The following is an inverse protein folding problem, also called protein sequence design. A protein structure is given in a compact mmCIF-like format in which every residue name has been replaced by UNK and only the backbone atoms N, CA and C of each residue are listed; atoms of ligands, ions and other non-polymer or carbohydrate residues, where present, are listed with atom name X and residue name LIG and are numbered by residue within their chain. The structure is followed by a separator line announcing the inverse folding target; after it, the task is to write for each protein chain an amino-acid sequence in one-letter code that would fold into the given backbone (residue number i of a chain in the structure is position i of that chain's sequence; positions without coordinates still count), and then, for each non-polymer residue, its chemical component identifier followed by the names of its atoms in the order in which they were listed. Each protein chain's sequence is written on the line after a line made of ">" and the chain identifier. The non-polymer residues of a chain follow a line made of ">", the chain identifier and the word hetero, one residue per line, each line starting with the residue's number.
data_IF_275949199939
#
_entry.id   IF_275949199939
#
_cell.length_a   1.000
_cell.length_b   1.000
_cell.length_c   1.000
_cell.angle_alpha   90.00
_cell.angle_beta   90.00
_cell.angle_gamma   90.00
#
_symmetry.space_group_name_H-M   'P 1'
#
loop_
_entity.id
_entity.type
_entity.pdbx_description
1 polymer ?
#
# COMPACT_ATOMS: atom_id res chain seq x y z
N UNK A 1 -52.51 5.88 0.66
CA UNK A 1 -51.46 4.90 0.48
C UNK A 1 -50.35 5.68 0.51
N UNK A 2 -49.07 5.22 1.36
CA UNK A 2 -47.85 6.64 1.06
C UNK A 2 -46.96 5.28 0.75
N UNK A 3 -46.01 5.61 -0.82
CA UNK A 3 -45.30 4.39 -1.05
C UNK A 3 -44.17 4.50 -0.62
N UNK A 4 -43.46 3.35 -0.22
CA UNK A 4 -42.24 2.79 0.21
C UNK A 4 -41.02 3.17 -0.33
N UNK A 5 -41.09 3.61 -1.64
CA UNK A 5 -40.07 4.09 -2.79
C UNK A 5 -39.19 5.56 -2.25
N UNK A 6 -40.17 6.40 -1.56
CA UNK A 6 -39.95 8.05 -1.12
C UNK A 6 -39.03 7.98 0.04
N UNK A 7 -39.42 7.39 1.24
CA UNK A 7 -38.69 7.16 2.42
C UNK A 7 -36.95 6.82 2.04
N UNK A 8 -37.00 5.37 0.78
CA UNK A 8 -35.68 5.63 0.49
C UNK A 8 -34.72 6.21 -0.10
N UNK A 9 -35.47 6.92 -1.04
CA UNK A 9 -34.92 8.19 -2.06
C UNK A 9 -34.13 9.27 -0.73
N UNK A 10 -35.56 9.69 0.01
CA UNK A 10 -34.83 10.72 1.33
C UNK A 10 -34.17 10.32 2.09
N UNK A 11 -34.07 9.19 2.82
CA UNK A 11 -32.72 9.20 3.34
C UNK A 11 -31.60 8.94 2.38
N UNK A 12 -31.26 8.19 1.44
CA UNK A 12 -30.18 8.37 0.48
C UNK A 12 -29.96 9.44 -0.02
N UNK A 13 -30.34 10.41 0.01
CA UNK A 13 -30.31 12.11 -0.68
C UNK A 13 -30.32 13.17 0.45
N UNK A 14 -30.61 12.71 1.66
CA UNK A 14 -30.49 13.34 2.54
C UNK A 14 -28.92 14.04 2.68
N UNK A 15 -27.97 15.32 2.11
CA UNK A 15 -27.12 15.96 2.98
C UNK A 15 -27.42 16.13 3.77
N UNK A 16 -26.18 15.44 4.91
CA UNK A 16 -26.45 15.60 6.48
C UNK A 16 -25.83 16.96 6.50
N UNK A 17 -26.95 17.54 7.12
CA UNK A 17 -26.89 18.96 7.66
C UNK A 17 -26.51 18.17 8.91
N UNK A 18 -26.23 19.04 9.40
CA UNK A 18 -25.00 18.60 10.61
C UNK A 18 -25.68 18.56 11.59
N UNK A 19 -25.49 17.38 12.46
CA UNK A 19 -25.72 17.25 14.13
C UNK A 19 -24.02 16.86 14.91
N UNK A 20 -23.70 17.79 15.82
CA UNK A 20 -22.37 17.88 16.49
C UNK A 20 -22.23 16.64 17.36
N UNK A 21 -21.21 16.09 17.77
CA UNK A 21 -20.46 14.96 18.67
C UNK A 21 -21.06 14.16 19.26
N UNK A 22 -20.50 12.62 17.80
CA UNK A 22 -20.05 11.72 18.70
C UNK A 22 -18.87 11.52 18.08
N UNK A 23 -17.72 11.53 19.25
CA UNK A 23 -16.28 11.80 19.61
C UNK A 23 -15.99 10.29 19.53
N UNK A 24 -16.12 9.61 18.24
CA UNK A 24 -15.62 8.61 17.52
C UNK A 24 -13.93 9.14 17.10
N UNK A 25 -12.95 8.20 17.26
CA UNK A 25 -11.50 8.90 16.92
C UNK A 25 -11.63 9.18 15.13
N UNK A 26 -11.50 10.24 14.90
CA UNK A 26 -11.36 10.19 13.25
C UNK A 26 -10.75 9.50 12.60
N UNK A 27 -9.54 8.57 13.23
CA UNK A 27 -9.13 7.94 12.84
C UNK A 27 -9.59 6.66 11.97
N UNK A 28 -10.55 6.55 12.08
CA UNK A 28 -11.80 4.80 11.79
C UNK A 28 -12.27 5.31 10.43
N UNK A 29 -12.54 6.72 10.15
CA UNK A 29 -13.46 7.05 8.82
C UNK A 29 -12.65 6.68 7.60
N UNK A 30 -14.09 6.16 6.80
CA UNK A 30 -13.30 5.58 5.89
C UNK A 30 -13.21 6.61 4.92
N UNK A 31 -12.51 6.16 3.66
CA UNK A 31 -11.88 7.37 3.13
C UNK A 31 -11.50 6.47 1.59
N UNK A 32 -11.88 7.18 0.38
CA UNK A 32 -11.39 6.83 -0.66
C UNK A 32 -10.56 7.46 -1.81
N UNK A 33 -9.45 7.26 -2.83
CA UNK A 33 -8.75 8.50 -3.44
C UNK A 33 -10.05 9.28 -4.40
N UNK A 34 -9.89 10.45 -4.11
CA UNK A 34 -10.41 11.75 -5.09
C UNK A 34 -10.10 11.66 -6.60
N UNK A 35 -9.15 11.06 -7.19
CA UNK A 35 -9.29 10.36 -8.20
C UNK A 35 -8.58 9.55 -8.90
N UNK A 36 -9.12 8.50 -8.23
CA UNK A 36 -8.70 6.83 -8.41
C UNK A 36 -8.01 6.14 -10.14
N UNK A 37 -8.83 6.94 -11.32
CA UNK A 37 -8.51 6.41 -12.36
C UNK A 37 -6.38 6.39 -12.34
N UNK A 38 -6.19 7.86 -12.36
CA UNK A 38 -5.11 8.48 -12.39
C UNK A 38 -3.91 8.25 -11.40
N UNK A 39 -4.57 7.84 -10.05
CA UNK A 39 -3.78 7.89 -9.24
C UNK A 39 -3.23 6.34 -9.14
N UNK A 40 -4.27 5.05 -8.82
CA UNK A 40 -4.06 3.68 -9.11
C UNK A 40 -3.26 3.86 -10.63
N UNK A 41 -3.66 4.49 -11.62
CA UNK A 41 -2.51 4.28 -12.54
C UNK A 41 -1.03 4.46 -12.61
N UNK A 42 -0.75 5.73 -12.10
CA UNK A 42 0.63 5.86 -11.31
C UNK A 42 1.01 5.07 -10.30
N UNK A 43 0.39 4.26 -9.25
CA UNK A 43 0.67 3.33 -8.54
C UNK A 43 0.62 1.88 -8.93
N UNK A 44 -0.09 1.62 -10.21
CA UNK A 44 0.18 0.18 -10.98
C UNK A 44 1.79 0.47 -11.73
N UNK A 45 1.84 1.59 -12.38
CA UNK A 45 3.42 2.01 -13.28
C UNK A 45 4.64 1.76 -11.84
N UNK A 46 4.57 1.80 -10.80
CA UNK A 46 5.18 2.31 -10.06
C UNK A 46 5.26 0.43 -9.56
N UNK A 47 4.52 -0.33 -9.28
CA UNK A 47 4.24 -1.70 -9.25
C UNK A 47 5.10 -2.41 -10.46
N UNK A 48 4.93 -1.89 -11.36
CA UNK A 48 5.38 -2.44 -12.44
C UNK A 48 7.09 -2.67 -12.21
N UNK A 49 7.77 -1.22 -12.16
CA UNK A 49 9.07 -0.90 -12.20
C UNK A 49 9.51 -1.76 -10.96
N UNK A 50 9.11 -1.84 -9.94
CA UNK A 50 9.00 -2.37 -8.26
C UNK A 50 9.49 -3.90 -8.83
N UNK A 51 8.59 -4.15 -9.62
CA UNK A 51 8.95 -5.62 -10.11
C UNK A 51 10.13 -6.21 -10.78
N UNK A 52 10.53 -5.03 -11.75
CA UNK A 52 11.27 -4.98 -12.70
C UNK A 52 12.60 -4.63 -12.03
N UNK A 53 12.47 -3.70 -10.86
CA UNK A 53 13.56 -3.77 -10.38
C UNK A 53 13.99 -5.15 -9.46
N UNK A 54 12.90 -5.60 -8.70
CA UNK A 54 13.10 -7.06 -8.15
C UNK A 54 13.88 -8.06 -9.08
N UNK A 55 13.29 -8.39 -9.99
CA UNK A 55 14.10 -9.59 -11.27
C UNK A 55 15.25 -8.88 -12.16
N UNK A 56 15.53 -7.69 -11.73
CA UNK A 56 17.27 -6.99 -12.65
C UNK A 56 18.26 -7.27 -11.68
N UNK A 57 18.15 -7.58 -10.33
CA UNK A 57 18.72 -8.01 -9.18
C UNK A 57 19.12 -9.34 -9.51
N UNK A 58 20.53 -9.35 -9.87
CA UNK A 58 21.60 -10.66 -9.95
C UNK A 58 21.03 -11.98 -8.92
N UNK A 59 21.49 -11.33 -7.24
CA UNK A 59 20.94 -12.47 -6.43
C UNK A 59 19.26 -12.11 -6.27
N UNK A 60 18.49 -11.68 -6.76
CA UNK A 60 17.26 -12.30 -6.77
C UNK A 60 17.18 -13.60 -8.00
N UNK A 61 17.69 -13.58 -9.22
CA UNK A 61 17.81 -14.47 -10.47
C UNK A 61 18.33 -15.63 -10.16
N UNK A 62 19.11 -15.50 -9.50
CA UNK A 62 19.87 -17.30 -9.00
C UNK A 62 19.36 -17.71 -7.57
N UNK A 63 17.95 -17.26 -7.02
CA UNK A 63 16.81 -17.90 -6.38
C UNK A 63 15.80 -19.03 -7.48
N UNK A 64 15.72 -19.70 -6.59
CA UNK A 64 14.45 -20.70 -7.01
C UNK A 64 13.37 -19.95 -7.51
N UNK A 65 12.77 -20.30 -8.22
CA UNK A 65 11.00 -19.53 -8.31
C UNK A 65 10.21 -19.93 -7.28
N UNK A 66 10.11 -20.66 -6.52
CA UNK A 66 9.20 -20.59 -5.42
C UNK A 66 10.30 -19.59 -4.34
N UNK A 67 11.15 -19.61 -4.38
CA UNK A 67 11.79 -18.75 -3.29
C UNK A 67 11.64 -17.12 -3.65
N UNK A 68 11.58 -17.19 -5.07
CA UNK A 68 11.20 -15.46 -5.79
C UNK A 68 9.71 -15.36 -5.47
N UNK A 69 9.08 -15.99 -5.21
CA UNK A 69 7.66 -16.07 -5.16
C UNK A 69 7.31 -15.74 -4.08
N UNK A 70 7.72 -15.99 -3.06
CA UNK A 70 7.65 -16.29 -1.72
C UNK A 70 8.37 -14.43 -1.20
N UNK A 71 9.20 -14.34 -1.62
CA UNK A 71 10.37 -13.06 -1.26
C UNK A 71 9.00 -11.85 -1.76
N UNK A 72 8.40 -12.01 -2.86
CA UNK A 72 7.59 -10.99 -3.13
C UNK A 72 6.30 -10.91 -2.51
N UNK A 73 5.64 -12.12 -2.11
CA UNK A 73 4.12 -11.86 -1.54
C UNK A 73 4.80 -11.01 -0.20
N UNK A 74 6.10 -11.37 -0.21
CA UNK A 74 6.92 -10.91 1.28
C UNK A 74 6.94 -8.91 1.47
N UNK A 75 7.40 -8.63 0.56
CA UNK A 75 8.51 -7.75 0.56
C UNK A 75 7.68 -6.42 -1.11
N UNK A 76 6.86 -7.02 -1.53
CA UNK A 76 6.75 -6.15 -2.58
C UNK A 76 5.81 -4.74 -1.99
N UNK A 77 4.91 -4.81 -1.06
CA UNK A 77 4.47 -4.03 -0.41
C UNK A 77 5.48 -2.22 -0.11
N UNK A 78 6.47 -2.95 0.75
CA UNK A 78 7.48 -2.44 1.18
C UNK A 78 8.56 -1.84 0.09
N UNK A 79 8.83 -2.20 -0.73
CA UNK A 79 9.48 -1.87 -2.28
C UNK A 79 8.10 -0.71 -2.96
N UNK A 80 6.94 -1.33 -3.03
CA UNK A 80 6.23 -0.58 -3.55
C UNK A 80 6.28 0.92 -2.87
N UNK A 81 5.99 1.05 -1.67
CA UNK A 81 6.25 2.38 -0.84
C UNK A 81 7.17 3.19 -0.82
N UNK A 82 8.47 2.55 -0.92
CA UNK A 82 9.57 2.88 -1.37
C UNK A 82 9.31 3.46 -2.83
N UNK A 83 9.32 2.76 -3.96
CA UNK A 83 8.67 2.92 -5.16
C UNK A 83 7.62 4.13 -5.39
N UNK A 84 6.91 4.62 -4.56
CA UNK A 84 5.89 5.70 -4.42
C UNK A 84 6.94 6.66 -3.59
N UNK A 85 7.74 6.96 -2.96
CA UNK A 85 8.68 7.72 -2.07
C UNK A 85 9.51 8.47 -3.25
N UNK A 86 10.57 7.38 -3.82
CA UNK A 86 10.86 7.45 -4.97
C UNK A 86 10.60 8.10 -5.97
N UNK A 87 9.47 8.48 -6.66
CA UNK A 87 8.87 9.01 -7.69
C UNK A 87 8.22 10.30 -7.26
N UNK A 88 7.79 10.18 -6.08
CA UNK A 88 7.00 11.89 -4.97
C UNK A 88 5.64 11.29 -5.32
N UNK A 89 5.18 10.04 -5.64
CA UNK A 89 4.04 9.86 -5.27
C UNK A 89 3.03 11.00 -4.61
N UNK A 90 2.38 11.82 -5.26
CA UNK A 90 1.15 11.98 -4.08
C UNK A 90 -0.23 11.82 -4.19
N UNK A 91 -0.75 12.02 -3.53
CA UNK A 91 -2.38 11.60 -3.60
C UNK A 91 -3.69 12.29 -2.64
N UNK A 92 -4.72 12.27 -2.91
CA UNK A 92 -5.74 12.90 -2.36
C UNK A 92 -6.78 12.02 -1.66
N UNK A 93 -7.57 12.22 -0.79
CA UNK A 93 -8.75 10.65 -0.33
C UNK A 93 -9.63 11.98 0.14
N UNK A 94 -10.51 11.99 -0.02
CA UNK A 94 -12.18 12.25 0.67
C UNK A 94 -12.66 11.16 1.52
N UNK A 95 -13.45 11.75 2.47
CA UNK A 95 -14.23 10.97 3.07
C UNK A 95 -15.79 10.04 2.98
N UNK A 96 -15.53 8.66 2.77
CA UNK A 96 -16.98 8.13 1.86
C UNK A 96 -18.30 8.55 2.94
N UNK A 97 -19.37 8.92 2.85
CA UNK A 97 -20.24 9.68 3.22
C UNK A 97 -21.42 8.30 3.59
N UNK A 98 -21.51 8.40 5.05
CA UNK A 98 -21.92 6.63 5.67
C UNK A 98 -23.58 6.03 4.87
N UNK A 99 -23.62 7.18 3.81
CA UNK A 99 -25.25 6.76 2.65
C UNK A 99 -24.56 5.93 1.94
N UNK A 100 -23.29 6.38 1.46
CA UNK A 100 -22.81 5.05 0.51
C UNK A 100 -22.48 4.11 0.59
N UNK A 101 -22.32 3.97 2.11
CA UNK A 101 -21.92 2.54 2.60
C UNK A 101 -22.82 1.51 2.36
N UNK A 102 -24.30 2.56 3.27
CA UNK A 102 -25.57 1.46 3.06
C UNK A 102 -25.79 1.10 1.69
N UNK A 103 -25.88 2.10 0.75
CA UNK A 103 -25.99 1.97 -0.66
C UNK A 103 -25.34 0.21 -1.33
N UNK A 104 -23.85 0.74 -1.02
CA UNK A 104 -23.16 -0.79 -0.98
C UNK A 104 -23.44 -1.77 -0.46
N UNK A 105 -23.51 -1.77 0.62
CA UNK A 105 -24.31 -3.21 1.32
C UNK A 105 -25.89 -3.65 1.05
N UNK A 106 -26.33 -2.62 0.39
CA UNK A 106 -27.55 -2.26 -0.34
C UNK A 106 -27.76 -3.19 -1.24
N UNK A 107 -26.90 -2.57 -2.54
CA UNK A 107 -26.95 -2.88 -3.93
C UNK A 107 -26.10 -3.77 -4.24
N UNK A 108 -25.43 -3.91 -3.37
CA UNK A 108 -23.96 -4.79 -3.80
C UNK A 108 -23.81 -6.53 -2.90
N UNK A 109 -25.53 -6.83 -3.00
CA UNK A 109 -25.70 -7.78 -1.57
C UNK A 109 -24.61 -8.84 -1.68
N UNK A 110 -24.06 -9.04 -0.32
CA UNK A 110 -23.13 -9.71 -0.21
C UNK A 110 -22.06 -8.79 0.31
N UNK A 111 -21.41 -7.93 0.56
CA UNK A 111 -20.11 -7.26 0.92
C UNK A 111 -20.47 -7.23 2.86
N UNK A 112 -19.66 -7.96 3.37
CA UNK A 112 -19.63 -7.88 4.42
C UNK A 112 -18.65 -6.34 5.32
N UNK A 113 -19.44 -5.56 5.86
CA UNK A 113 -18.34 -4.80 6.85
C UNK A 113 -17.25 -5.17 6.20
N UNK A 114 -16.60 -4.41 5.52
CA UNK A 114 -15.21 -5.40 5.24
C UNK A 114 -14.38 -4.61 5.91
N UNK A 115 -13.64 -5.27 7.20
CA UNK A 115 -12.56 -4.73 7.96
C UNK A 115 -11.33 -4.02 7.20
N UNK A 116 -11.23 -4.19 5.66
CA UNK A 116 -10.23 -3.92 5.17
C UNK A 116 -10.16 -2.71 4.54
N UNK A 117 -11.30 -1.72 4.81
CA UNK A 117 -11.45 -0.80 3.92
C UNK A 117 -10.58 0.66 3.97
N UNK A 118 -10.05 0.86 3.44
CA UNK A 118 -9.04 2.27 3.42
C UNK A 118 -9.49 3.26 5.00
N UNK A 119 -8.96 3.23 6.49
CA UNK A 119 -9.25 4.44 7.11
C UNK A 119 -8.50 5.58 7.35
N UNK A 120 -8.95 6.76 7.63
CA UNK A 120 -8.30 8.23 7.40
C UNK A 120 -6.91 8.06 8.14
N UNK A 121 -6.64 6.86 9.49
CA UNK A 121 -5.66 6.87 9.98
C UNK A 121 -4.46 5.73 9.15
N UNK A 122 -5.00 5.04 8.37
CA UNK A 122 -4.29 4.49 7.69
C UNK A 122 -3.29 4.93 6.62
N UNK A 123 -4.06 5.57 6.05
CA UNK A 123 -3.99 6.45 5.39
C UNK A 123 -2.86 7.80 5.75
N UNK A 124 -3.26 8.54 7.00
CA UNK A 124 -2.41 8.79 7.57
C UNK A 124 -0.68 8.79 7.95
N UNK A 125 -0.90 7.22 8.40
CA UNK A 125 0.39 6.48 8.57
C UNK A 125 1.14 6.74 7.45
N UNK A 126 0.68 5.95 6.81
CA UNK A 126 1.31 5.77 5.03
C UNK A 126 1.28 7.33 4.69
N UNK A 127 1.08 8.21 4.44
CA UNK A 127 1.36 9.91 4.40
C UNK A 127 2.36 10.17 5.25
N UNK A 128 2.58 9.80 6.53
CA UNK A 128 3.54 10.22 7.84
C UNK A 128 5.05 9.74 7.14
N UNK A 129 4.32 8.28 6.46
CA UNK A 129 5.76 7.29 6.14
C UNK A 129 6.63 7.86 4.77
N UNK A 130 5.73 8.41 3.96
CA UNK A 130 6.34 8.82 3.08
C UNK A 130 6.98 9.96 2.71
N UNK A 131 6.35 11.31 3.94
CA UNK A 131 6.79 12.44 4.20
C UNK A 131 8.42 12.29 4.80
N UNK A 132 8.01 11.22 5.96
CA UNK A 132 9.51 10.82 6.54
C UNK A 132 10.78 10.79 5.36
N UNK A 133 10.45 9.56 4.32
CA UNK A 133 11.47 9.06 3.16
C UNK A 133 12.02 10.20 2.44
N UNK A 134 11.09 11.24 2.42
CA UNK A 134 11.40 12.42 1.32
C UNK A 134 12.28 13.63 2.35
N UNK A 135 11.80 13.37 3.33
CA UNK A 135 13.16 14.06 3.91
C UNK A 135 14.29 13.91 4.07
N UNK A 136 14.42 13.08 4.04
CA UNK A 136 15.51 11.68 4.06
C UNK A 136 16.54 12.45 2.92
N UNK A 137 16.09 13.16 1.52
CA UNK A 137 16.48 13.19 0.53
C UNK A 137 17.90 12.62 -0.06
N UNK A 138 16.96 11.24 -0.15
CA UNK A 138 18.00 9.79 -0.90
C UNK A 138 18.07 10.18 -2.31
N UNK A 139 19.66 9.96 -2.98
CA UNK A 139 19.34 9.79 -4.05
C UNK A 139 19.29 8.36 -4.79
N UNK A 140 19.39 8.09 -6.30
CA UNK A 140 18.62 7.16 -6.80
C UNK A 140 19.47 5.78 -6.37
N UNK A 141 20.98 5.95 -6.05
CA UNK A 141 21.87 4.98 -5.57
C UNK A 141 21.36 4.28 -4.14
N UNK A 142 20.74 5.54 -3.33
CA UNK A 142 20.72 5.05 -1.36
C UNK A 142 19.01 4.19 -2.09
N UNK A 143 18.49 4.74 -2.75
CA UNK A 143 16.76 4.09 -2.78
C UNK A 143 17.34 2.71 -3.07
N UNK A 144 17.55 2.51 -4.49
CA UNK A 144 18.16 1.06 -4.64
C UNK A 144 18.74 -0.01 -3.61
N UNK A 145 20.10 0.73 -2.79
CA UNK A 145 20.16 0.15 -1.70
C UNK A 145 19.58 -0.05 -0.55
N UNK A 146 18.15 0.68 -0.50
CA UNK A 146 17.27 0.78 0.46
C UNK A 146 16.63 -0.55 0.04
N UNK A 147 15.97 -0.52 -1.11
CA UNK A 147 15.20 -1.82 -2.03
C UNK A 147 16.01 -3.15 -1.87
N UNK A 148 17.17 -2.90 -1.93
CA UNK A 148 17.90 -4.06 -1.84
C UNK A 148 17.87 -4.78 -0.46
N UNK A 149 18.26 -3.81 0.60
CA UNK A 149 18.33 -4.20 1.86
C UNK A 149 17.11 -5.01 2.28
N UNK A 150 15.51 -3.60 2.01
CA UNK A 150 14.38 -4.29 2.17
C UNK A 150 14.47 -6.17 1.66
N UNK A 151 14.35 -6.21 0.45
CA UNK A 151 14.28 -7.34 -0.56
C UNK A 151 14.85 -8.36 0.23
N UNK A 152 16.33 -8.23 0.26
CA UNK A 152 17.06 -9.59 1.34
C UNK A 152 17.42 -9.80 3.08
N UNK A 153 16.60 -8.68 3.47
CA UNK A 153 16.53 -8.48 5.18
C UNK A 153 15.76 -9.88 5.80
N UNK A 154 16.92 -10.41 6.42
CA UNK A 154 16.12 -11.60 6.71
C UNK A 154 15.61 -11.35 7.80
N UNK A 155 14.07 -12.35 7.82
CA UNK A 155 13.21 -12.78 8.40
C UNK A 155 14.03 -12.70 9.94
N UNK A 156 13.14 -12.41 11.18
CA UNK A 156 14.18 -12.60 12.25
C UNK A 156 14.61 -13.96 12.81
N UNK A 157 14.39 -14.72 11.81
CA UNK A 157 15.00 -16.59 12.18
C UNK A 157 15.39 -16.75 10.78
N UNK A 158 16.92 -16.49 10.86
CA UNK A 158 17.70 -17.03 9.62
C UNK A 158 18.95 -16.26 9.31
N UNK A 159 19.90 -16.92 9.32
CA UNK A 159 21.35 -15.91 8.76
C UNK A 159 21.66 -16.84 7.16
N UNK A 160 21.09 -15.61 6.17
CA UNK A 160 21.49 -15.84 4.78
C UNK A 160 22.53 -14.77 4.37
N UNK A 161 23.53 -15.14 4.08
CA UNK A 161 24.77 -15.02 3.95
C UNK A 161 25.16 -13.45 4.42
N UNK A 162 25.52 -13.30 5.22
CA UNK A 162 26.04 -11.89 5.84
C UNK A 162 27.08 -11.08 4.90
N UNK A 163 27.68 -11.66 4.14
CA UNK A 163 28.35 -10.98 3.22
C UNK A 163 27.96 -10.49 1.64
N UNK A 164 26.96 -10.60 1.56
CA UNK A 164 26.30 -10.17 0.08
C UNK A 164 25.50 -8.94 0.60
N UNK A 165 24.69 -8.99 2.39
CA UNK A 165 24.37 -7.61 2.56
C UNK A 165 25.06 -6.54 3.10
N UNK A 166 26.63 -7.24 3.66
CA UNK A 166 27.50 -5.83 3.65
C UNK A 166 27.74 -4.98 3.16
N UNK A 167 28.11 -5.44 1.48
CA UNK A 167 27.95 -4.86 0.38
C UNK A 167 27.43 -3.61 0.06
N UNK A 168 26.00 -4.19 0.30
CA UNK A 168 25.19 -2.98 -0.25
C UNK A 168 24.99 -2.45 1.09
N UNK A 169 24.55 -2.10 1.91
CA UNK A 169 24.53 -1.32 3.10
C UNK A 169 25.93 -0.87 2.99
N UNK A 170 26.84 -0.82 2.73
CA UNK A 170 28.15 -0.06 2.37
C UNK A 170 27.77 1.20 1.35
N UNK A 171 27.09 1.07 0.47
CA UNK A 171 26.80 2.09 -0.51
C UNK A 171 25.80 3.06 0.38
N UNK A 172 25.11 2.73 1.51
CA UNK A 172 24.55 4.07 1.47
C UNK A 172 24.86 5.18 3.03
N UNK A 173 25.47 6.16 2.00
CA UNK A 173 25.95 7.22 3.38
C UNK A 173 24.74 7.89 3.93
N UNK A 174 23.79 7.38 4.20
CA UNK A 174 22.82 7.91 5.04
C UNK A 174 22.78 7.15 6.32
N UNK A 175 22.70 7.47 7.58
CA UNK A 175 22.96 7.09 9.08
C UNK A 175 22.27 5.92 9.31
N UNK A 176 23.17 5.03 9.62
CA UNK A 176 22.73 3.44 10.03
C UNK A 176 21.47 3.47 10.73
N UNK A 177 21.09 4.62 11.89
CA UNK A 177 20.21 4.61 12.84
C UNK A 177 18.60 4.83 12.03
N UNK A 178 19.22 6.01 10.82
CA UNK A 178 18.19 6.77 10.02
C UNK A 178 17.69 5.22 9.15
N UNK A 179 18.54 4.59 8.29
CA UNK A 179 17.91 3.12 7.87
C UNK A 179 17.64 2.26 8.79
N UNK A 180 17.85 1.90 9.42
CA UNK A 180 17.54 0.84 10.29
C UNK A 180 16.17 1.07 10.65
N UNK A 181 15.25 2.38 11.64
CA UNK A 181 14.59 2.90 11.69
C UNK A 181 13.17 2.75 10.03
N UNK A 182 13.82 3.36 8.77
CA UNK A 182 13.16 3.01 8.04
C UNK A 182 12.65 1.43 7.76
N UNK A 183 13.45 0.74 7.97
CA UNK A 183 13.52 -0.71 7.83
C UNK A 183 12.54 -1.06 8.53
N UNK A 184 12.67 -0.62 9.71
CA UNK A 184 11.67 -1.28 11.15
C UNK A 184 10.17 -0.70 10.88
N UNK A 185 10.05 0.44 10.39
CA UNK A 185 8.67 1.35 9.92
C UNK A 185 8.22 0.44 8.84
N UNK A 186 9.09 0.28 7.87
CA UNK A 186 8.26 -0.51 6.51
C UNK A 186 8.00 -1.77 6.86
N UNK A 187 8.80 -2.62 8.13
CA UNK A 187 8.17 -3.78 8.20
C UNK A 187 7.30 -3.79 8.96
N UNK A 188 7.10 -2.96 10.24
CA UNK A 188 6.19 -2.67 11.03
C UNK A 188 4.68 -2.69 10.50
N UNK A 189 4.49 -1.80 9.31
CA UNK A 189 3.59 -1.66 7.92
C UNK A 189 3.54 -2.64 7.19
N UNK A 190 3.89 -3.33 7.03
CA UNK A 190 3.95 -4.86 6.02
C UNK A 190 2.37 -5.18 5.76
N UNK A 191 2.15 -5.72 6.87
CA UNK A 191 0.77 -6.63 7.10
C UNK A 191 -0.38 -6.04 7.01
N UNK A 192 -0.03 -4.18 7.75
CA UNK A 192 -1.44 -3.39 8.03
C UNK A 192 -1.74 -2.85 6.66
N UNK A 193 -0.66 -1.93 6.20
CA UNK A 193 -0.01 -1.87 4.66
C UNK A 193 -0.59 -2.52 3.58
N UNK A 194 -0.25 -3.84 3.28
CA UNK A 194 -0.61 -4.32 2.69
C UNK A 194 -1.98 -4.36 2.21
N UNK A 195 -2.98 -4.74 2.87
CA UNK A 195 -4.58 -4.28 3.32
C UNK A 195 -4.95 -3.29 2.33
N UNK A 196 -4.11 -1.64 3.13
CA UNK A 196 -4.62 -0.61 3.09
C UNK A 196 -4.38 -0.23 1.58
N UNK A 197 -3.23 -0.54 1.27
CA UNK A 197 -2.55 -0.27 0.13
C UNK A 197 -3.34 -1.26 -1.41
N UNK A 198 -3.65 -2.22 -1.20
CA UNK A 198 -4.72 -3.30 -2.06
C UNK A 198 -5.80 -1.98 -2.00
N UNK A 199 -6.78 -1.94 -1.34
CA UNK A 199 -8.14 -1.47 -1.13
C UNK A 199 -7.91 0.17 -1.50
N UNK A 200 -6.49 0.73 -1.44
CA UNK A 200 -6.52 1.64 -1.91
C UNK A 200 -6.32 2.23 -3.07
N UNK A 201 -5.00 1.22 -3.83
CA UNK A 201 -4.82 2.02 -5.23
C UNK A 201 -5.02 0.57 -6.15
N UNK A 202 -5.32 -0.19 -5.67
CA UNK A 202 -5.77 -1.59 -6.93
C UNK A 202 -7.12 -1.75 -7.03
N UNK A 203 -7.93 -1.99 -5.70
CA UNK A 203 -9.33 -2.35 -5.90
C UNK A 203 -10.23 -1.35 -7.00
N UNK A 204 -9.81 -0.06 -7.06
CA UNK A 204 -10.57 0.64 -7.45
C UNK A 204 -10.45 0.37 -9.03
N UNK A 205 -9.48 -0.04 -9.71
CA UNK A 205 -9.04 -0.30 -10.86
C UNK A 205 -8.89 -1.59 -11.50
N UNK A 206 -9.06 -2.29 -10.44
CA UNK A 206 -8.85 -3.92 -10.76
C UNK A 206 -9.51 -4.86 -10.04
N UNK A 207 -11.01 -4.40 -9.58
CA UNK A 207 -11.88 -4.52 -8.94
C UNK A 207 -11.60 -5.94 -8.06
N UNK A 208 -12.45 -7.01 -8.00
CA UNK A 208 -12.24 -8.10 -7.27
C UNK A 208 -10.43 -9.10 -8.05
N UNK A 209 -9.85 -8.65 -8.81
CA UNK A 209 -8.54 -9.28 -9.31
C UNK A 209 -7.71 -9.28 -8.20
N UNK A 210 -7.63 -11.21 -8.14
CA UNK A 210 -6.10 -11.00 -7.23
C UNK A 210 -4.89 -10.93 -7.70
N UNK A 211 -4.83 -9.85 -6.20
CA UNK A 211 -3.27 -8.92 -6.62
C UNK A 211 -2.44 -10.39 -6.63
N UNK A 212 -2.19 -11.48 -5.78
CA UNK A 212 -0.85 -11.86 -5.42
C UNK A 212 -0.95 -12.72 -6.66
N UNK A 213 -2.01 -12.74 -6.73
CA UNK A 213 -2.13 -14.09 -8.72
C UNK A 213 -1.24 -13.09 -9.47
N UNK A 214 -1.81 -11.69 -10.01
CA UNK A 214 -0.95 -10.84 -10.78
C UNK A 214 0.56 -10.96 -10.23
N UNK A 215 1.47 -10.83 -8.90
CA UNK A 215 2.61 -10.41 -8.69
C UNK A 215 3.10 -11.86 -9.27
N UNK A 216 2.42 -12.82 -8.85
CA UNK A 216 3.52 -14.37 -9.69
C UNK A 216 2.99 -14.23 -11.06
N UNK A 217 2.42 -13.94 -11.36
CA UNK A 217 2.35 -13.84 -13.16
C UNK A 217 3.13 -13.32 -13.50
N UNK A 218 3.78 -11.74 -13.09
CA UNK A 218 4.93 -10.72 -12.98
C UNK A 218 6.54 -11.08 -13.07
N UNK A 219 6.03 -12.19 -12.08
CA UNK A 219 7.69 -12.79 -11.50
C UNK A 219 7.89 -13.79 -12.97
N UNK A 220 6.90 -14.62 -13.27
CA UNK A 220 6.69 -15.75 -14.17
C UNK A 220 7.04 -15.10 -15.54
N UNK A 221 6.47 -14.49 -16.01
CA UNK A 221 6.60 -13.57 -17.52
C UNK A 221 7.71 -12.58 -17.29
N UNK A 222 8.25 -13.23 -18.51
CA UNK A 222 9.71 -12.49 -18.67
C UNK A 222 9.71 -11.03 -18.93
#
# INVERSE_FOLDING_TARGET
>A
MRHPRGLLFSILNRECDGYPDTRGCHCQRLVCLRNPETTCRVAFGVLMRTIHFMKSLPSFRKLALRDRLVLVEKRWVALFLLGLAQEHVTFEVRVVPAASILRNILMSGRQKPDERRPTLGGVHRLKTFLNTVWSLDLSLGEYAGLKSAVLFSPDAAGPRSSEEMAGLLQTCPTDQRSLTHLLFTASALQTEAQSLVTELFFRPIAGQMDLHKLLHEMIVKQ
#
